data_IF_218487447411
#
_entry.id   IF_218487447411
#
_cell.length_a   1.000
_cell.length_b   1.000
_cell.length_c   1.000
_cell.angle_alpha   90.00
_cell.angle_beta   90.00
_cell.angle_gamma   90.00
#
_symmetry.space_group_name_H-M   'P 1'
#
loop_
_entity.id
_entity.type
_entity.pdbx_description
1 polymer ?
#
# COMPACT_ATOMS: atom_id res chain seq x y z
N UNK A 1 -31.93 6.36 36.12
CA UNK A 1 -33.61 6.95 35.69
C UNK A 1 -33.47 7.82 35.39
N UNK A 2 -34.16 7.63 33.78
CA UNK A 2 -34.87 9.15 33.01
C UNK A 2 -33.92 9.85 32.58
N UNK A 3 -34.23 10.62 31.34
CA UNK A 3 -34.88 10.34 29.76
C UNK A 3 -34.20 10.55 28.76
N UNK A 4 -33.95 9.83 27.48
CA UNK A 4 -34.92 9.90 26.46
C UNK A 4 -35.10 11.25 25.69
N UNK A 5 -34.28 11.59 24.07
CA UNK A 5 -35.55 11.56 22.96
C UNK A 5 -34.30 11.77 21.81
N UNK A 6 -35.11 10.90 21.37
CA UNK A 6 -34.92 10.51 19.76
C UNK A 6 -35.20 12.11 19.00
N UNK A 7 -34.91 12.17 17.55
CA UNK A 7 -35.19 12.80 16.89
C UNK A 7 -35.03 12.36 15.63
N UNK A 8 -36.24 11.56 14.63
CA UNK A 8 -36.12 11.28 13.72
C UNK A 8 -36.69 12.68 12.88
N UNK A 9 -35.79 12.84 11.44
CA UNK A 9 -36.47 13.62 10.23
C UNK A 9 -36.39 13.02 8.93
N UNK A 10 -37.41 12.68 9.08
CA UNK A 10 -37.26 12.45 6.94
C UNK A 10 -38.33 12.81 6.25
N UNK A 11 -37.63 13.56 5.07
CA UNK A 11 -38.93 14.50 4.45
C UNK A 11 -38.40 13.80 3.02
N UNK A 12 -39.36 13.47 2.61
CA UNK A 12 -39.42 12.37 1.27
C UNK A 12 -39.48 13.34 -0.04
N UNK A 13 -39.15 12.38 -1.17
CA UNK A 13 -38.50 12.36 -2.48
C UNK A 13 -39.62 13.73 -2.99
N UNK A 14 -38.61 14.31 -4.12
CA UNK A 14 -39.81 14.61 -5.71
C UNK A 14 -39.12 14.06 -6.97
N UNK A 15 -39.88 13.42 -7.35
CA UNK A 15 -39.58 12.86 -8.74
C UNK A 15 -39.66 13.85 -9.63
N UNK A 16 -38.63 13.69 -11.15
CA UNK A 16 -39.33 13.80 -12.38
C UNK A 16 -38.82 12.90 -13.26
N UNK A 17 -38.82 12.17 -13.94
CA UNK A 17 -38.89 11.84 -15.20
C UNK A 17 -38.78 12.77 -15.90
N UNK A 18 -37.43 12.57 -17.02
CA UNK A 18 -37.46 12.84 -18.74
C UNK A 18 -37.43 11.40 -19.56
N UNK A 19 -38.18 11.50 -20.21
CA UNK A 19 -38.02 9.89 -21.36
C UNK A 19 -39.15 11.07 -21.92
N UNK A 20 -38.34 11.80 -23.05
CA UNK A 20 -38.75 11.33 -25.08
C UNK A 20 -37.63 12.29 -25.57
N UNK A 21 -37.17 11.67 -26.50
CA UNK A 21 -35.86 12.67 -27.54
C UNK A 21 -35.34 11.42 -28.78
N UNK A 22 -36.46 10.33 -29.34
CA UNK A 22 -35.64 9.97 -30.26
C UNK A 22 -34.74 11.27 -31.35
N UNK A 23 -33.81 11.11 -31.76
CA UNK A 23 -33.40 11.88 -32.29
C UNK A 23 -31.73 11.46 -32.90
N UNK A 24 -31.80 10.86 -33.99
CA UNK A 24 -30.61 10.76 -34.39
C UNK A 24 -29.61 11.54 -34.69
N UNK A 25 -28.43 11.71 -33.88
CA UNK A 25 -27.17 12.83 -34.75
C UNK A 25 -26.28 11.83 -34.44
N UNK A 26 -25.74 11.68 -35.15
CA UNK A 26 -24.08 11.21 -35.32
C UNK A 26 -23.24 12.08 -35.03
N UNK A 27 -22.40 11.92 -33.43
CA UNK A 27 -21.03 12.54 -33.25
C UNK A 27 -20.28 11.48 -33.40
N UNK A 28 -19.18 11.56 -34.38
CA UNK A 28 -17.81 10.20 -34.31
C UNK A 28 -17.27 10.81 -33.02
N UNK A 29 -17.63 10.59 -31.81
CA UNK A 29 -16.75 11.21 -30.64
C UNK A 29 -15.38 9.81 -30.30
N UNK A 30 -14.26 9.99 -31.03
CA UNK A 30 -13.13 9.14 -31.19
C UNK A 30 -13.26 8.41 -29.40
N UNK A 31 -13.87 7.62 -28.73
CA UNK A 31 -13.43 7.45 -27.40
C UNK A 31 -12.04 6.86 -27.67
N UNK A 32 -10.92 7.40 -27.25
CA UNK A 32 -10.16 7.38 -26.60
C UNK A 32 -10.24 7.00 -25.64
N UNK A 33 -11.07 5.44 -24.78
CA UNK A 33 -10.88 4.60 -23.74
C UNK A 33 -9.20 4.28 -23.68
N UNK A 34 -8.69 5.29 -22.18
CA UNK A 34 -7.53 4.94 -22.27
C UNK A 34 -7.38 3.10 -22.06
N UNK A 35 -6.41 2.13 -23.07
CA UNK A 35 -6.30 0.85 -23.08
C UNK A 35 -5.74 0.58 -21.73
N UNK A 36 -6.53 0.28 -20.58
CA UNK A 36 -5.91 -0.19 -19.28
C UNK A 36 -4.81 -1.71 -19.62
N UNK A 37 -3.91 -0.58 -19.60
CA UNK A 37 -2.61 -2.19 -19.92
C UNK A 37 -2.64 -2.74 -18.50
N UNK A 38 -3.21 -4.11 -18.85
CA UNK A 38 -3.40 -4.64 -17.44
C UNK A 38 -2.16 -5.72 -17.39
N UNK A 39 -1.26 -4.59 -16.17
CA UNK A 39 0.18 -5.24 -15.93
C UNK A 39 -0.44 -6.61 -14.92
N UNK A 40 -0.18 -7.79 -15.08
CA UNK A 40 -0.57 -8.99 -14.83
C UNK A 40 0.23 -8.62 -13.15
N UNK A 41 -0.65 -8.99 -12.02
CA UNK A 41 -0.21 -9.26 -10.87
C UNK A 41 0.80 -9.94 -10.17
N UNK A 42 1.48 -8.73 -10.00
CA UNK A 42 3.24 -9.31 -10.09
C UNK A 42 4.42 -9.73 -11.43
N UNK A 43 4.07 -8.57 -12.16
CA UNK A 43 5.02 -8.43 -13.50
C UNK A 43 5.84 -7.96 -12.61
N UNK A 44 7.15 -8.64 -12.45
CA UNK A 44 8.29 -8.12 -11.86
C UNK A 44 8.85 -7.61 -13.03
N UNK A 45 9.36 -6.30 -12.68
CA UNK A 45 9.99 -5.22 -13.57
C UNK A 45 11.36 -5.64 -12.99
N UNK A 46 11.98 -6.47 -13.82
CA UNK A 46 13.36 -6.28 -13.66
C UNK A 46 14.29 -5.73 -13.33
N UNK A 47 13.84 -4.30 -12.96
CA UNK A 47 14.48 -3.16 -12.14
C UNK A 47 14.33 -3.06 -10.95
N UNK A 48 13.41 -3.86 -9.92
CA UNK A 48 12.62 -3.44 -9.16
C UNK A 48 14.34 -4.18 -7.91
N UNK A 49 14.62 -3.85 -7.05
CA UNK A 49 15.19 -4.18 -5.86
C UNK A 49 14.40 -3.63 -4.57
N UNK A 50 15.10 -4.69 -3.98
CA UNK A 50 14.34 -4.17 -1.90
C UNK A 50 15.13 -3.13 -1.55
N UNK A 51 14.62 -2.40 -0.46
CA UNK A 51 15.10 -1.28 -0.27
C UNK A 51 16.55 -1.40 0.00
N UNK A 52 17.18 -2.40 1.36
CA UNK A 52 18.20 -2.53 1.07
C UNK A 52 19.13 -3.19 0.82
N UNK A 53 19.22 -2.93 -0.74
CA UNK A 53 19.59 -2.92 -1.75
C UNK A 53 20.34 -1.85 -2.33
N UNK A 54 19.31 -1.09 -2.16
CA UNK A 54 19.20 0.63 -2.62
C UNK A 54 19.65 1.37 -1.47
N UNK A 55 19.42 1.17 -0.71
CA UNK A 55 19.80 2.26 0.64
C UNK A 55 19.77 2.17 1.71
N UNK A 56 21.67 2.04 1.96
CA UNK A 56 21.58 1.45 2.97
C UNK A 56 21.74 2.40 4.43
N UNK A 57 20.67 1.84 5.56
CA UNK A 57 20.53 2.48 6.90
C UNK A 57 21.16 1.98 8.00
N UNK A 58 21.49 2.48 9.37
CA UNK A 58 21.81 2.23 10.23
C UNK A 58 20.87 1.66 11.40
N UNK A 59 20.96 0.56 11.07
CA UNK A 59 19.83 -0.70 11.57
C UNK A 59 19.52 0.02 13.48
N UNK A 60 20.85 0.47 13.95
CA UNK A 60 21.09 0.26 15.51
C UNK A 60 19.98 1.83 15.85
N UNK A 61 19.61 2.72 15.22
CA UNK A 61 19.05 3.67 15.54
C UNK A 61 17.30 3.44 15.68
N UNK A 62 16.91 4.48 16.66
CA UNK A 62 15.00 3.89 16.60
C UNK A 62 14.25 4.42 15.53
N UNK A 63 15.08 5.78 14.72
CA UNK A 63 14.53 5.62 13.28
C UNK A 63 15.73 6.22 12.85
N UNK A 64 15.56 5.17 11.48
CA UNK A 64 17.21 4.74 10.78
C UNK A 64 16.60 6.04 9.04
N UNK A 65 15.59 6.32 9.04
CA UNK A 65 15.69 7.68 7.95
C UNK A 65 16.35 7.85 7.56
N UNK A 66 16.30 8.73 6.33
CA UNK A 66 17.61 9.79 5.91
C UNK A 66 17.26 10.51 4.78
N UNK A 67 17.94 10.82 4.07
CA UNK A 67 17.70 11.85 2.62
C UNK A 67 17.09 10.77 1.66
N UNK A 68 17.69 9.57 1.71
CA UNK A 68 17.54 8.11 0.47
C UNK A 68 16.09 8.19 0.61
N UNK A 69 16.05 7.31 2.11
CA UNK A 69 14.57 6.86 2.59
C UNK A 69 13.68 7.39 3.72
N UNK A 70 12.29 7.06 3.62
CA UNK A 70 11.47 7.39 5.14
C UNK A 70 10.66 5.64 4.99
N UNK A 71 10.49 6.27 6.49
CA UNK A 71 10.03 5.14 6.69
C UNK A 71 8.37 5.54 7.82
N UNK A 72 7.45 4.60 7.15
CA UNK A 72 6.19 5.01 8.30
C UNK A 72 5.34 3.93 9.34
N UNK A 73 4.99 4.34 9.90
CA UNK A 73 5.07 3.62 11.40
C UNK A 73 3.58 3.39 11.40
N UNK A 74 2.97 2.05 12.18
CA UNK A 74 1.69 2.01 12.34
C UNK A 74 1.53 2.26 13.58
N UNK A 75 -0.04 2.10 14.49
CA UNK A 75 0.09 2.62 15.55
C UNK A 75 0.55 1.96 17.17
N UNK A 76 1.33 0.72 16.45
CA UNK A 76 2.09 -0.31 17.13
C UNK A 76 3.66 0.16 17.12
N UNK A 77 3.87 1.32 16.33
CA UNK A 77 5.72 1.66 16.08
C UNK A 77 6.14 0.86 15.35
N UNK A 78 5.45 -0.38 14.50
CA UNK A 78 6.13 -1.35 13.88
C UNK A 78 5.87 -0.70 11.78
N UNK A 79 7.02 -0.60 11.19
CA UNK A 79 7.06 -0.23 9.73
C UNK A 79 5.86 -0.44 9.44
N UNK A 80 4.77 0.26 8.92
CA UNK A 80 4.23 0.26 8.15
C UNK A 80 4.26 0.53 5.88
N UNK A 81 5.41 1.27 6.24
CA UNK A 81 5.53 1.57 4.91
C UNK A 81 7.01 2.23 4.79
N UNK A 82 7.81 2.55 3.67
CA UNK A 82 8.99 2.68 2.94
C UNK A 82 8.89 3.39 2.03
N UNK A 83 9.38 4.76 1.75
CA UNK A 83 9.70 5.41 0.31
C UNK A 83 11.12 5.51 -0.08
N UNK A 84 11.48 4.94 -1.12
CA UNK A 84 12.71 5.29 -1.83
C UNK A 84 12.78 5.43 -2.98
N UNK A 85 13.60 5.56 -3.82
CA UNK A 85 13.92 5.99 -5.53
C UNK A 85 15.01 4.86 -5.87
N UNK A 86 14.29 4.17 -6.89
CA UNK A 86 14.97 3.51 -7.91
C UNK A 86 15.12 4.62 -9.34
N UNK A 87 16.31 4.33 -9.75
CA UNK A 87 16.41 5.33 -11.36
C UNK A 87 16.10 6.64 -11.25
N UNK A 88 16.10 7.08 -10.25
CA UNK A 88 15.46 8.78 -9.45
C UNK A 88 13.47 8.66 -10.14
N UNK A 89 12.83 7.24 -10.32
CA UNK A 89 10.98 7.55 -9.38
C UNK A 89 11.24 6.54 -8.27
N UNK A 90 10.12 7.59 -7.90
CA UNK A 90 9.54 7.24 -6.38
C UNK A 90 9.20 5.56 -6.30
N UNK A 91 9.41 4.90 -5.25
CA UNK A 91 8.94 3.22 -4.87
C UNK A 91 8.61 3.82 -3.68
N UNK A 92 7.16 2.67 -3.38
CA UNK A 92 6.40 2.76 -2.33
C UNK A 92 6.73 1.28 -1.43
N UNK A 93 7.25 0.63 -0.18
CA UNK A 93 6.65 -0.46 -0.29
C UNK A 93 5.40 -0.21 0.83
N UNK A 94 4.42 -1.06 1.32
CA UNK A 94 3.80 -1.50 2.14
C UNK A 94 3.80 -2.88 2.50
N UNK A 95 3.07 -2.87 4.19
CA UNK A 95 3.38 -4.24 5.33
C UNK A 95 1.97 -4.22 5.75
N UNK A 96 1.55 -5.45 5.01
CA UNK A 96 -0.10 -5.34 5.77
C UNK A 96 0.56 -6.84 6.53
N UNK A 97 0.04 -5.93 8.39
CA UNK A 97 0.45 -6.98 9.37
C UNK A 97 -0.70 -8.10 9.60
N UNK A 98 -0.64 -9.61 9.78
CA UNK A 98 -1.76 -10.82 9.91
C UNK A 98 -1.08 -11.18 11.45
N UNK A 99 -2.01 -11.93 11.82
CA UNK A 99 -1.33 -12.57 13.28
C UNK A 99 0.13 -13.22 13.47
N UNK A 100 0.28 -14.01 12.83
CA UNK A 100 1.78 -15.01 12.39
C UNK A 100 2.63 -14.68 11.00
N UNK A 101 2.05 -13.76 10.48
CA UNK A 101 2.78 -12.73 9.41
C UNK A 101 2.77 -12.04 8.42
N UNK A 102 3.52 -10.92 7.64
CA UNK A 102 3.53 -10.09 7.36
C UNK A 102 3.35 -10.10 5.78
N UNK A 103 2.72 -9.04 5.01
CA UNK A 103 2.22 -9.68 3.32
C UNK A 103 3.37 -8.05 3.25
N UNK A 104 3.71 -8.24 2.31
CA UNK A 104 5.21 -7.33 1.68
C UNK A 104 4.71 -6.80 0.36
N UNK A 105 4.38 -5.62 -0.04
CA UNK A 105 3.83 -4.99 -1.08
C UNK A 105 5.04 -3.85 -1.62
N UNK A 106 5.49 -4.49 -2.85
CA UNK A 106 6.29 -2.74 -3.76
C UNK A 106 5.77 -2.53 -4.91
N UNK A 107 5.25 -1.18 -5.01
CA UNK A 107 4.81 -0.06 -5.75
C UNK A 107 6.01 1.06 -6.44
N UNK A 108 5.54 0.84 -7.86
CA UNK A 108 6.52 1.63 -9.01
C UNK A 108 4.97 2.84 -9.47
N UNK A 109 4.63 3.89 -9.20
CA UNK A 109 3.80 4.85 -9.29
C UNK A 109 2.41 3.64 -9.16
N UNK A 110 1.38 3.18 -9.52
CA UNK A 110 0.21 2.78 -9.45
C UNK A 110 0.52 1.25 -9.75
N UNK A 111 1.78 0.44 -10.11
CA UNK A 111 1.86 -0.90 -10.72
C UNK A 111 2.92 -1.55 -9.40
N UNK A 112 2.14 -2.73 -9.19
CA UNK A 112 2.44 -3.58 -7.78
C UNK A 112 3.91 -4.30 -8.97
N UNK A 113 4.71 -3.96 -8.34
CA UNK A 113 5.49 -4.86 -8.90
C UNK A 113 6.59 -5.86 -7.90
N UNK A 114 6.44 -6.29 -6.61
CA UNK A 114 6.95 -7.38 -5.82
C UNK A 114 5.07 -7.51 -4.87
N UNK A 115 5.26 -9.05 -4.48
CA UNK A 115 4.79 -8.93 -3.46
C UNK A 115 5.32 -10.52 -2.44
N UNK A 116 5.62 -10.26 -1.73
CA UNK A 116 5.55 -11.94 -0.47
C UNK A 116 5.33 -12.07 0.85
N UNK A 117 5.16 -13.02 1.40
CA UNK A 117 4.84 -12.95 2.63
C UNK A 117 6.14 -13.46 3.48
N UNK A 118 5.66 -12.86 4.59
CA UNK A 118 7.22 -13.58 5.83
C UNK A 118 6.31 -14.19 7.09
N UNK A 119 6.76 -15.36 7.46
CA UNK A 119 6.56 -15.45 8.93
C UNK A 119 6.95 -14.47 10.20
N UNK A 120 6.17 -14.20 10.90
CA UNK A 120 6.89 -13.53 11.89
C UNK A 120 7.19 -14.74 13.27
N UNK A 121 8.05 -14.54 13.37
CA UNK A 121 9.23 -15.51 14.29
C UNK A 121 9.23 -15.19 15.61
N UNK A 122 9.36 -13.70 15.60
CA UNK A 122 9.10 -12.93 17.18
C UNK A 122 8.95 -11.80 17.13
N UNK A 123 7.64 -10.97 17.97
CA UNK A 123 7.51 -9.84 18.14
C UNK A 123 7.55 -9.20 19.25
N UNK A 124 8.38 -8.24 19.51
CA UNK A 124 8.60 -7.69 20.73
C UNK A 124 9.18 -6.17 20.52
N UNK A 125 8.85 -5.30 21.51
CA UNK A 125 8.79 -4.27 21.08
C UNK A 125 10.17 -3.74 21.70
N UNK A 126 11.14 -4.76 22.52
CA UNK A 126 13.10 -4.50 22.21
C UNK A 126 13.55 -4.52 20.94
N UNK A 127 12.58 -5.08 20.05
CA UNK A 127 13.31 -5.67 18.94
C UNK A 127 14.05 -4.21 17.71
N UNK A 128 14.60 -3.50 17.94
CA UNK A 128 14.95 -2.48 16.92
C UNK A 128 14.47 -2.96 15.63
N UNK A 129 15.47 -2.50 14.91
CA UNK A 129 15.29 -2.31 12.98
C UNK A 129 15.92 -4.05 13.05
N UNK A 130 15.32 -4.93 12.46
CA UNK A 130 15.71 -5.95 11.22
C UNK A 130 15.88 -6.03 10.22
N UNK A 131 16.49 -6.58 8.97
CA UNK A 131 16.00 -7.08 7.96
C UNK A 131 16.15 -8.53 7.83
N UNK A 132 14.94 -8.25 6.44
CA UNK A 132 15.23 -9.82 6.24
C UNK A 132 14.50 -9.59 4.57
N UNK A 133 16.14 -10.17 3.51
CA UNK A 133 15.91 -9.54 2.07
C UNK A 133 16.09 -8.89 1.65
N UNK A 134 16.79 -7.97 2.52
CA UNK A 134 16.76 -6.64 1.82
C UNK A 134 15.53 -5.54 2.48
N UNK A 135 14.08 -5.83 3.19
CA UNK A 135 13.13 -5.20 3.86
C UNK A 135 13.26 -5.13 4.95
N UNK A 136 13.15 -4.30 5.29
CA UNK A 136 13.00 -3.76 7.00
C UNK A 136 11.52 -3.85 7.76
N UNK A 137 11.70 -4.43 8.98
CA UNK A 137 10.80 -4.54 9.57
C UNK A 137 11.68 -3.77 11.16
N UNK A 138 10.38 -3.06 12.18
CA UNK A 138 10.82 -2.84 12.95
C UNK A 138 9.86 -3.68 14.39
N UNK A 139 10.61 -3.77 15.56
CA UNK A 139 10.10 -4.67 16.83
C UNK A 139 9.45 -6.03 16.18
N UNK A 140 9.95 -6.77 15.03
CA UNK A 140 9.81 -8.08 14.79
C UNK A 140 11.06 -8.75 14.55
N UNK A 141 10.94 -9.92 14.28
CA UNK A 141 12.00 -10.70 13.16
C UNK A 141 10.87 -11.80 12.51
N UNK A 142 11.60 -11.73 11.09
CA UNK A 142 10.79 -12.38 10.28
C UNK A 142 11.84 -13.45 9.35
N UNK A 143 10.83 -14.50 9.15
CA UNK A 143 11.36 -15.34 8.23
C UNK A 143 10.91 -15.22 6.73
N UNK A 144 11.49 -15.97 5.95
CA UNK A 144 11.30 -15.58 4.24
C UNK A 144 10.17 -17.48 4.32
N UNK A 145 8.93 -17.43 4.07
CA UNK A 145 8.46 -18.55 3.81
C UNK A 145 9.08 -19.10 2.79
N UNK A 146 9.67 -20.36 2.45
CA UNK A 146 10.61 -20.74 1.29
C UNK A 146 8.77 -21.50 0.33
N UNK A 147 9.42 -20.51 -1.31
CA UNK A 147 8.38 -21.20 -2.18
C UNK A 147 8.67 -22.54 -2.63
#
# INVERSE_FOLDING_TARGET
MKKILLLFLIFTAVVQLAACGCSDSADRSAENTPTATSVPMGAIISSFKAPGLVVEVDLTKEDPSNDQIKFDYDKQGRVSGCTYKIDGRDTYVGYTYKKDEVDVYAFIGDVSVFHKTYKIVKSDSSLGFTDCEGFYFKNLTVKSLRQ
#
